data_IF_234542680130
#
_entry.id   IF_234542680130
#
_cell.length_a   1.000
_cell.length_b   1.000
_cell.length_c   1.000
_cell.angle_alpha   90.00
_cell.angle_beta   90.00
_cell.angle_gamma   90.00
#
_symmetry.space_group_name_H-M   'P 1'
#
loop_
_entity.id
_entity.type
_entity.pdbx_description
1 polymer ?
#
# COMPACT_ATOMS: atom_id res chain seq x y z
N UNK A 1 -11.70 -8.47 -6.67
CA UNK A 1 -9.99 -8.29 -6.73
C UNK A 1 -9.90 -8.50 -4.94
N UNK A 2 -8.78 -8.77 -4.73
CA UNK A 2 -8.26 -9.12 -3.58
C UNK A 2 -7.06 -7.87 -3.55
N UNK A 3 -7.21 -6.72 -2.37
CA UNK A 3 -6.63 -5.55 -2.16
C UNK A 3 -6.41 -6.32 -0.67
N UNK A 4 -4.98 -5.81 -0.51
CA UNK A 4 -4.26 -5.24 0.66
C UNK A 4 -3.94 -3.79 0.72
N UNK A 5 -4.61 -3.28 2.11
CA UNK A 5 -5.06 -2.22 2.44
C UNK A 5 -3.57 -1.39 3.28
N UNK A 6 -2.48 -1.15 3.04
CA UNK A 6 -1.54 -1.12 4.38
C UNK A 6 -1.70 0.71 4.63
N UNK A 7 -2.21 0.71 5.90
CA UNK A 7 -2.75 2.08 6.66
C UNK A 7 -2.67 2.41 7.81
N UNK A 8 -2.10 2.99 8.88
CA UNK A 8 -2.27 3.04 10.32
C UNK A 8 -3.25 3.89 10.73
N UNK A 9 -3.67 5.06 9.62
CA UNK A 9 -4.76 5.73 10.80
C UNK A 9 -6.10 5.22 10.42
N UNK A 10 -6.92 4.66 11.43
CA UNK A 10 -8.10 3.60 11.16
C UNK A 10 -9.34 4.86 10.53
N UNK A 11 -9.32 5.75 10.66
CA UNK A 11 -10.31 6.59 9.99
C UNK A 11 -10.24 6.78 8.55
N UNK A 12 -8.91 6.79 7.76
CA UNK A 12 -8.69 6.55 6.70
C UNK A 12 -8.89 5.17 5.70
N UNK A 13 -8.22 3.96 6.83
CA UNK A 13 -8.31 2.79 6.69
C UNK A 13 -10.11 2.46 6.38
N UNK A 14 -10.52 2.78 7.35
CA UNK A 14 -12.26 2.93 7.17
C UNK A 14 -12.73 3.13 5.86
N UNK A 15 -12.71 4.51 5.68
CA UNK A 15 -13.01 4.96 4.62
C UNK A 15 -12.79 4.21 3.34
N UNK A 16 -11.63 3.83 3.04
CA UNK A 16 -10.73 3.34 1.72
C UNK A 16 -11.53 1.69 1.74
N UNK A 17 -11.59 1.27 2.95
CA UNK A 17 -11.92 0.03 3.22
C UNK A 17 -13.51 -0.12 2.70
N UNK A 18 -14.67 0.43 3.05
CA UNK A 18 -15.70 0.71 2.85
C UNK A 18 -15.84 1.35 1.18
N UNK A 19 -15.07 2.16 0.77
CA UNK A 19 -15.34 2.47 -0.44
C UNK A 19 -15.24 1.20 -1.71
N UNK A 20 -13.81 0.67 -1.59
CA UNK A 20 -13.29 -0.33 -1.91
C UNK A 20 -14.14 -1.36 -2.22
N UNK A 21 -14.50 -2.03 -0.73
CA UNK A 21 -15.89 -2.88 -0.99
C UNK A 21 -17.34 -2.30 -1.63
N UNK A 22 -17.51 -1.13 -1.39
CA UNK A 22 -18.81 -1.06 -2.24
C UNK A 22 -18.81 -1.15 -3.65
N UNK A 23 -17.30 -1.59 -4.08
CA UNK A 23 -17.23 -1.86 -5.14
C UNK A 23 -17.25 -3.44 -5.57
N UNK A 24 -17.28 -3.95 -4.77
CA UNK A 24 -17.54 -5.81 -4.50
C UNK A 24 -16.02 -6.04 -4.71
N UNK A 25 -15.10 -5.28 -4.03
CA UNK A 25 -13.55 -6.11 -3.58
C UNK A 25 -13.57 -6.10 -2.19
N UNK A 26 -12.72 -7.50 -2.39
CA UNK A 26 -12.19 -8.49 -0.69
C UNK A 26 -10.73 -7.35 -0.71
N UNK A 27 -11.17 -6.74 0.21
CA UNK A 27 -10.73 -5.80 1.34
C UNK A 27 -9.70 -6.66 2.49
N UNK A 28 -8.27 -6.68 2.77
CA UNK A 28 -7.75 -6.86 4.08
C UNK A 28 -6.89 -5.80 4.50
N UNK A 29 -6.80 -5.44 5.73
CA UNK A 29 -6.16 -4.18 6.25
C UNK A 29 -4.89 -4.77 7.19
N UNK A 30 -4.09 -3.99 6.74
CA UNK A 30 -2.75 -4.36 7.92
C UNK A 30 -2.64 -2.50 8.47
N UNK A 31 -2.01 -2.64 9.50
CA UNK A 31 -1.88 -1.61 10.12
C UNK A 31 -0.45 -0.79 10.56
N UNK A 32 0.61 -1.75 9.71
CA UNK A 32 2.06 -1.63 10.03
C UNK A 32 2.55 -2.22 8.90
N UNK A 33 3.85 -1.51 8.37
CA UNK A 33 4.56 -2.02 7.02
C UNK A 33 5.15 -3.51 7.29
N UNK A 34 5.46 -4.15 8.54
CA UNK A 34 5.47 -4.94 8.79
C UNK A 34 4.41 -6.23 8.35
N UNK A 35 3.15 -6.03 9.51
CA UNK A 35 1.95 -6.68 8.69
C UNK A 35 2.13 -6.59 7.37
N UNK A 36 1.84 -5.59 6.35
CA UNK A 36 1.64 -5.60 5.24
C UNK A 36 2.57 -6.26 4.35
N UNK A 37 3.72 -6.28 4.51
CA UNK A 37 4.74 -7.42 4.30
C UNK A 37 4.37 -8.58 4.29
N UNK A 38 4.21 -9.40 5.46
CA UNK A 38 4.21 -10.45 5.67
C UNK A 38 2.38 -11.19 4.97
N UNK A 39 1.75 -10.10 5.10
CA UNK A 39 0.18 -10.30 4.21
C UNK A 39 0.99 -10.39 3.24
N UNK A 40 1.55 -9.36 2.37
CA UNK A 40 1.66 -9.56 0.91
C UNK A 40 1.94 -10.73 -0.14
N UNK A 41 3.06 -11.52 1.10
CA UNK A 41 3.86 -13.16 1.18
C UNK A 41 2.95 -13.88 1.13
N UNK A 42 1.70 -13.92 0.83
CA UNK A 42 0.73 -14.79 0.92
C UNK A 42 0.37 -15.40 -0.45
N UNK A 43 0.59 -13.84 -1.88
CA UNK A 43 0.47 -14.11 -3.10
C UNK A 43 -1.08 -13.77 -3.73
N UNK A 44 -1.94 -13.76 -2.43
CA UNK A 44 -3.50 -14.06 -2.40
C UNK A 44 -4.13 -12.39 -2.99
N UNK A 45 -3.03 -11.17 -2.92
CA UNK A 45 -3.32 -10.13 -3.65
C UNK A 45 -3.33 -9.05 -4.97
N UNK A 46 -4.16 -9.15 -5.49
CA UNK A 46 -4.27 -8.77 -6.82
C UNK A 46 -3.76 -7.21 -7.13
N UNK A 47 -3.64 -6.12 -5.64
CA UNK A 47 -3.19 -4.91 -5.74
C UNK A 47 -3.22 -4.48 -4.28
N UNK A 48 -1.88 -3.80 -3.52
CA UNK A 48 -1.47 -3.39 -2.75
C UNK A 48 -2.10 -2.05 -2.61
N UNK A 49 -2.66 -1.18 -1.51
CA UNK A 49 -2.85 -0.04 -1.24
C UNK A 49 -1.98 0.36 -0.54
N UNK A 50 -1.26 1.30 -0.26
CA UNK A 50 0.45 1.78 0.22
C UNK A 50 0.11 3.03 1.02
N UNK A 51 0.13 3.25 1.93
CA UNK A 51 0.41 4.72 2.57
C UNK A 51 2.28 4.64 2.84
N UNK A 52 2.52 5.75 2.80
CA UNK A 52 4.19 6.50 3.22
C UNK A 52 4.44 6.20 4.52
N UNK A 53 3.53 6.62 5.65
CA UNK A 53 4.25 7.02 6.65
C UNK A 53 3.11 6.17 7.90
N UNK A 54 4.03 4.96 7.66
CA UNK A 54 3.78 3.86 8.34
C UNK A 54 4.51 3.97 10.42
N UNK A 55 4.03 3.56 11.60
CA UNK A 55 4.36 3.57 12.48
C UNK A 55 5.81 2.76 12.66
N UNK A 56 6.04 1.70 12.03
CA UNK A 56 7.38 1.06 12.03
C UNK A 56 7.96 1.23 11.15
N UNK A 57 8.14 1.69 9.87
CA UNK A 57 8.89 1.99 8.64
C UNK A 57 7.92 2.74 7.51
N UNK A 58 8.99 3.48 6.21
CA UNK A 58 8.61 4.21 5.61
C UNK A 58 7.75 2.92 4.71
N UNK A 59 6.45 3.79 3.40
CA UNK A 59 6.11 3.06 2.83
C UNK A 59 6.99 2.39 1.17
N UNK A 60 7.89 3.13 1.16
CA UNK A 60 9.06 2.87 0.19
C UNK A 60 9.70 1.86 0.61
N UNK A 61 10.15 2.00 1.51
CA UNK A 61 10.89 0.25 2.19
C UNK A 61 9.97 -1.05 2.59
N UNK A 62 8.32 -0.95 2.54
CA UNK A 62 7.95 -1.93 2.28
C UNK A 62 8.10 -2.30 0.89
N UNK A 63 7.71 -0.94 -0.32
CA UNK A 63 7.55 -1.34 -1.69
C UNK A 63 9.28 -1.88 -1.87
N UNK A 64 10.31 -1.36 -1.79
CA UNK A 64 11.56 -1.90 -1.57
C UNK A 64 11.82 -3.64 -1.32
N UNK A 65 11.21 -3.78 -0.22
CA UNK A 65 11.27 -5.42 0.56
C UNK A 65 10.38 -6.34 -0.64
N UNK A 66 9.16 -6.01 -1.07
CA UNK A 66 8.40 -7.04 -1.68
C UNK A 66 8.92 -6.98 -2.75
N UNK A 67 9.76 -6.05 -3.69
CA UNK A 67 10.49 -6.19 -4.98
C UNK A 67 11.48 -6.96 -4.86
N UNK A 68 12.27 -6.96 -3.68
CA UNK A 68 13.70 -7.84 -3.03
C UNK A 68 13.56 -9.03 -3.25
N UNK A 69 12.10 -9.15 -2.49
CA UNK A 69 11.67 -10.81 -2.40
C UNK A 69 10.67 -11.16 -3.85
N UNK A 70 11.05 -10.86 -4.90
CA UNK A 70 10.11 -10.95 -6.10
C UNK A 70 8.72 -10.75 -5.94
N UNK A 71 8.05 -10.11 -5.42
CA UNK A 71 6.52 -9.86 -5.26
C UNK A 71 6.90 -8.73 -6.34
N UNK A 72 5.66 -8.72 -7.63
CA UNK A 72 6.16 -8.14 -8.46
C UNK A 72 3.91 -7.46 -8.12
N UNK A 73 3.35 -7.81 -7.32
CA UNK A 73 2.03 -7.39 -6.81
C UNK A 73 1.71 -5.72 -7.52
N UNK A 74 0.86 -5.25 -8.12
CA UNK A 74 0.90 -4.06 -8.32
C UNK A 74 0.72 -2.84 -6.75
N UNK A 75 1.49 -1.84 -6.65
CA UNK A 75 1.75 -1.23 -5.48
C UNK A 75 1.24 0.54 -5.82
N UNK A 76 -0.21 0.90 -5.73
CA UNK A 76 -0.68 1.99 -5.73
C UNK A 76 -0.14 2.78 -3.62
N UNK A 77 0.49 3.76 -4.23
CA UNK A 77 1.18 4.51 -3.17
C UNK A 77 -0.28 5.28 -2.85
N UNK A 78 -0.62 5.64 -1.49
CA UNK A 78 -1.33 6.76 -0.72
C UNK A 78 -0.72 7.44 -0.17
N UNK A 79 -0.75 8.97 -0.41
CA UNK A 79 0.09 10.06 0.07
C UNK A 79 -0.57 11.32 0.27
N UNK A 80 -0.53 12.13 1.69
CA UNK A 80 -1.20 13.51 1.63
C UNK A 80 -0.49 14.36 1.22
N UNK A 81 0.71 13.58 0.63
CA UNK A 81 2.19 15.07 0.26
C UNK A 81 1.83 15.19 -0.69
N UNK A 82 1.17 16.60 -1.40
CA UNK A 82 1.57 17.36 -2.52
C UNK A 82 2.97 17.74 -3.53
N UNK A 83 3.84 17.59 -2.48
CA UNK A 83 5.24 18.08 -3.22
C UNK A 83 5.46 16.53 -4.14
N UNK A 84 5.96 17.25 -5.51
CA UNK A 84 6.22 16.57 -6.68
C UNK A 84 7.41 15.73 -6.29
N UNK A 85 8.55 15.80 -5.38
CA UNK A 85 9.77 15.08 -5.36
C UNK A 85 9.28 13.72 -4.46
N UNK A 86 8.44 13.62 -4.05
CA UNK A 86 8.05 12.49 -3.58
C UNK A 86 7.27 11.79 -4.29
N UNK A 87 6.23 11.89 -5.05
CA UNK A 87 6.09 11.45 -6.36
C UNK A 87 7.02 10.51 -7.22
N UNK A 88 8.45 11.50 -7.65
CA UNK A 88 9.07 11.10 -8.67
C UNK A 88 10.08 10.04 -7.65
N UNK A 89 10.33 9.75 -6.20
CA UNK A 89 10.88 8.55 -5.42
C UNK A 89 10.36 7.95 -5.67
N UNK A 90 9.18 7.31 -4.88
CA UNK A 90 8.39 6.20 -5.41
C UNK A 90 8.26 5.92 -6.51
N UNK A 91 7.92 6.51 -7.63
CA UNK A 91 8.33 6.05 -9.28
C UNK A 91 9.12 5.15 -9.49
N UNK A 92 10.52 5.80 -8.56
CA UNK A 92 11.89 5.50 -9.17
C UNK A 92 12.47 4.14 -7.86
N UNK A 93 11.71 3.66 -6.74
CA UNK A 93 11.61 2.84 -5.97
C UNK A 93 10.60 1.40 -6.24
N UNK A 94 9.83 1.17 -7.90
CA UNK A 94 8.83 0.79 -8.07
C UNK A 94 7.62 0.38 -7.94
N UNK A 95 7.13 1.74 -7.33
CA UNK A 95 5.77 1.63 -7.60
C UNK A 95 4.98 2.29 -8.54
N UNK A 96 3.84 1.67 -8.73
CA UNK A 96 3.34 1.82 -10.50
C UNK A 96 2.06 2.85 -9.96
N UNK A 97 1.35 3.63 -9.48
CA UNK A 97 1.17 4.57 -9.43
C UNK A 97 0.59 5.41 -7.90
N UNK A 98 0.11 6.90 -8.16
CA UNK A 98 -0.01 7.24 -6.87
C UNK A 98 -1.40 7.69 -6.49
N UNK A 99 -2.33 7.97 -5.13
CA UNK A 99 -3.47 8.43 -5.03
C UNK A 99 -3.27 9.65 -4.34
N UNK A 100 -3.66 10.75 -4.79
CA UNK A 100 -3.63 12.21 -3.77
C UNK A 100 -5.16 12.36 -3.15
#
# INVERSE_FOLDING_TARGET
MNVLLVEDEPRVADFIDRGLRAENHGVTVASSGSEGVDLAKTGEFDVIVLDLMLPDMHGYDVCQRLRLEGDHTPILMLTAMDALEDKIKGLKTGADDYLT
#
